data_IF_710043983165
#
_entry.id   IF_710043983165
#
_cell.length_a   1.000
_cell.length_b   1.000
_cell.length_c   1.000
_cell.angle_alpha   90.00
_cell.angle_beta   90.00
_cell.angle_gamma   90.00
#
_symmetry.space_group_name_H-M   'P 1'
#
loop_
_entity.id
_entity.type
_entity.pdbx_description
1 polymer ?
#
# COMPACT_ATOMS: atom_id res chain seq x y z
N UNK A 1 -10.52 -2.31 10.89
CA UNK A 1 -10.75 -2.23 9.89
C UNK A 1 -10.98 -1.92 8.72
N UNK A 2 -11.90 -0.29 8.90
CA UNK A 2 -12.81 -0.10 8.46
C UNK A 2 -12.47 1.04 7.46
N UNK A 3 -10.69 1.68 8.28
CA UNK A 3 -10.45 2.75 6.94
C UNK A 3 -9.55 2.39 6.12
N UNK A 4 -9.58 1.30 5.91
CA UNK A 4 -8.91 0.17 4.41
C UNK A 4 -9.56 0.26 3.61
N UNK A 5 -11.02 -0.51 3.92
CA UNK A 5 -11.78 -0.77 2.92
C UNK A 5 -12.57 0.53 2.54
N UNK A 6 -12.91 1.41 3.09
CA UNK A 6 -13.85 2.94 2.94
C UNK A 6 -12.58 3.61 2.19
N UNK A 7 -11.42 4.28 2.59
CA UNK A 7 -10.74 5.12 2.50
C UNK A 7 -9.43 4.69 1.32
N UNK A 8 -8.58 3.21 1.55
CA UNK A 8 -7.76 3.29 1.14
C UNK A 8 -8.08 2.70 -0.49
N UNK A 9 -9.25 1.54 -0.47
CA UNK A 9 -9.35 1.07 -1.37
C UNK A 9 -9.90 1.80 -2.48
N UNK A 10 -11.17 2.75 -2.04
CA UNK A 10 -11.58 4.24 -2.84
C UNK A 10 -10.09 4.53 -3.46
N UNK A 11 -9.30 4.86 -2.40
CA UNK A 11 -8.58 5.95 -3.02
C UNK A 11 -7.32 5.15 -4.14
N UNK A 12 -7.12 3.68 -3.86
CA UNK A 12 -6.01 3.18 -4.70
C UNK A 12 -6.82 2.96 -6.17
N UNK A 13 -8.03 2.62 -6.49
CA UNK A 13 -8.82 1.57 -7.15
C UNK A 13 -8.96 1.82 -8.54
N UNK A 14 -8.42 3.77 -8.88
CA UNK A 14 -8.82 4.63 -10.21
C UNK A 14 -7.26 4.33 -10.78
N UNK A 15 -6.18 4.56 -10.05
CA UNK A 15 -5.10 4.59 -10.24
C UNK A 15 -4.40 3.13 -10.69
N UNK A 16 -4.48 1.99 -10.01
CA UNK A 16 -4.31 0.34 -10.10
C UNK A 16 -5.18 0.07 -11.13
N UNK A 17 -6.45 0.55 -11.53
CA UNK A 17 -6.95 -0.34 -12.86
C UNK A 17 -6.72 0.18 -14.50
N UNK A 18 -6.38 1.84 -14.40
CA UNK A 18 -5.47 2.45 -14.97
C UNK A 18 -4.30 1.51 -15.46
N UNK A 19 -2.90 1.94 -14.21
CA UNK A 19 -1.55 1.57 -14.63
C UNK A 19 -1.06 0.24 -14.56
N UNK A 20 -2.24 -0.65 -13.55
CA UNK A 20 -1.71 -1.88 -13.34
C UNK A 20 -2.41 -2.79 -14.28
N UNK A 21 -4.06 -3.00 -14.24
CA UNK A 21 -4.66 -3.69 -15.13
C UNK A 21 -4.86 -3.07 -16.47
N UNK A 22 -4.52 -1.73 -17.13
CA UNK A 22 -4.63 -1.41 -17.98
C UNK A 22 -6.03 -1.43 -18.54
N UNK A 23 -6.95 -1.28 -17.43
CA UNK A 23 -8.35 -1.45 -17.95
C UNK A 23 -9.06 0.02 -18.74
N UNK A 24 -10.00 -0.18 -20.03
CA UNK A 24 -10.14 0.58 -20.81
C UNK A 24 -11.25 1.47 -20.35
N UNK A 25 -11.97 1.67 -19.27
CA UNK A 25 -12.47 2.39 -18.68
C UNK A 25 -12.14 3.19 -17.72
N UNK A 26 -10.79 2.55 -17.57
CA UNK A 26 -10.03 3.90 -16.25
C UNK A 26 -8.73 4.55 -17.65
N UNK A 27 -9.07 5.59 -17.89
CA UNK A 27 -7.82 6.18 -19.13
C UNK A 27 -6.73 7.00 -18.09
N UNK A 28 -5.83 6.85 -18.35
CA UNK A 28 -4.31 7.30 -17.89
C UNK A 28 -4.33 8.81 -17.63
N UNK A 29 -5.24 9.78 -16.98
CA UNK A 29 -5.48 11.19 -17.05
C UNK A 29 -5.31 11.53 -15.30
N UNK A 30 -5.45 12.89 -15.36
CA UNK A 30 -5.88 13.62 -14.35
C UNK A 30 -6.28 12.85 -12.95
N UNK A 31 -6.85 11.90 -13.32
CA UNK A 31 -8.06 10.84 -11.81
C UNK A 31 -7.18 10.25 -11.90
N UNK A 32 -6.00 9.35 -12.28
CA UNK A 32 -5.11 8.36 -12.16
C UNK A 32 -4.03 9.40 -11.08
N UNK A 33 -3.81 10.04 -11.38
CA UNK A 33 -2.43 11.28 -11.06
C UNK A 33 -3.05 11.52 -9.85
N UNK A 34 -4.41 12.16 -9.19
CA UNK A 34 -5.24 12.69 -8.29
C UNK A 34 -5.67 11.44 -7.47
N UNK A 35 -5.39 10.54 -8.26
CA UNK A 35 -6.00 8.91 -7.01
C UNK A 35 -4.41 8.28 -6.48
N UNK A 36 -3.49 9.04 -7.13
CA UNK A 36 -1.96 8.45 -6.60
C UNK A 36 -1.73 9.27 -5.75
N UNK A 37 -1.84 10.58 -6.18
CA UNK A 37 -1.74 11.78 -4.84
C UNK A 37 -2.41 11.57 -3.68
N UNK A 38 -3.35 10.76 -3.60
CA UNK A 38 -4.19 10.41 -2.41
C UNK A 38 -3.58 9.12 -1.82
N UNK A 39 -3.31 8.53 -2.37
CA UNK A 39 -2.77 7.04 -2.04
C UNK A 39 -1.27 7.33 -1.38
N UNK A 40 -0.37 8.39 -1.85
CA UNK A 40 0.42 8.92 -1.40
C UNK A 40 0.34 9.69 0.33
N UNK A 41 -0.52 9.74 0.64
CA UNK A 41 -1.12 10.88 1.30
C UNK A 41 -1.33 9.74 2.53
N UNK A 42 -2.02 8.63 1.63
CA UNK A 42 -2.43 7.62 3.02
C UNK A 42 -1.23 6.80 3.58
N UNK A 43 -0.07 6.46 2.86
CA UNK A 43 0.93 5.81 3.00
C UNK A 43 2.00 6.53 3.89
N UNK A 44 2.05 8.12 3.69
CA UNK A 44 2.69 9.08 4.46
C UNK A 44 1.90 8.82 5.90
N UNK A 45 0.58 8.83 6.11
CA UNK A 45 -0.15 8.70 7.46
C UNK A 45 0.93 6.88 8.11
N UNK A 46 0.14 6.32 7.06
CA UNK A 46 1.16 5.04 8.05
C UNK A 46 2.87 4.76 7.74
N UNK A 47 3.51 5.76 7.35
CA UNK A 47 4.68 6.29 7.61
C UNK A 47 5.09 5.92 8.97
N UNK A 48 4.29 7.63 9.49
CA UNK A 48 4.41 8.74 10.06
C UNK A 48 4.12 7.20 11.81
N UNK A 49 2.60 6.55 11.59
CA UNK A 49 2.50 5.58 12.63
C UNK A 49 3.54 4.62 13.05
N UNK A 50 3.94 4.22 11.32
CA UNK A 50 5.63 3.00 11.90
C UNK A 50 6.77 3.77 12.41
N UNK A 51 6.60 4.97 12.50
CA UNK A 51 7.77 6.05 12.97
C UNK A 51 7.67 5.62 14.93
N UNK A 52 6.21 5.25 15.09
CA UNK A 52 6.03 5.11 16.17
C UNK A 52 6.12 3.45 17.34
N UNK A 53 5.89 3.18 16.12
CA UNK A 53 6.18 1.14 16.85
C UNK A 53 5.91 0.65 15.62
N UNK A 54 6.74 -0.98 16.03
CA UNK A 54 7.36 -2.01 15.31
C UNK A 54 6.48 -2.74 14.03
N UNK A 55 5.07 -2.09 14.17
CA UNK A 55 3.86 -2.75 13.95
C UNK A 55 2.92 -1.65 13.28
N UNK A 56 1.53 -1.73 12.81
CA UNK A 56 0.52 -1.52 12.83
C UNK A 56 0.09 -0.59 14.12
N UNK A 57 -0.25 -1.64 14.48
CA UNK A 57 -1.32 -1.71 15.94
C UNK A 57 -0.35 -1.29 16.91
N UNK A 58 0.87 -1.56 16.73
CA UNK A 58 1.98 -1.46 17.98
C UNK A 58 3.50 -2.22 17.80
N UNK A 59 3.63 -2.53 18.86
CA UNK A 59 4.99 -3.82 18.95
C UNK A 59 4.83 -4.96 18.25
N UNK A 60 3.16 -5.50 18.44
CA UNK A 60 3.06 -7.07 18.09
C UNK A 60 2.87 -7.03 16.64
N UNK A 61 2.99 -7.91 15.71
CA UNK A 61 2.75 -8.12 14.87
C UNK A 61 0.84 -8.86 14.95
N UNK A 62 0.24 -7.76 13.87
CA UNK A 62 -1.71 -8.40 14.08
C UNK A 62 -2.37 -8.75 12.27
N UNK A 63 -3.34 -8.97 12.66
CA UNK A 63 -4.01 -8.91 10.99
C UNK A 63 -3.73 -7.81 10.35
N UNK A 64 -4.03 -6.52 11.08
CA UNK A 64 -3.63 -5.27 10.26
C UNK A 64 -2.32 -5.40 9.77
N UNK A 65 -1.22 -5.98 9.86
CA UNK A 65 -0.34 -5.82 9.72
C UNK A 65 0.13 -6.80 8.16
N UNK A 66 -1.08 -7.76 8.12
CA UNK A 66 -1.39 -8.94 6.47
C UNK A 66 -2.30 -7.70 6.09
N UNK A 67 -3.66 -7.01 6.11
CA UNK A 67 -4.03 -6.18 5.19
C UNK A 67 -3.45 -5.39 4.58
N UNK A 68 -2.79 -4.04 5.38
CA UNK A 68 -2.03 -3.10 5.18
C UNK A 68 -0.74 -3.79 4.61
N UNK A 69 -0.37 -4.85 4.59
CA UNK A 69 0.69 -5.65 4.01
C UNK A 69 1.15 -5.64 2.19
N UNK A 70 -0.81 -5.82 2.04
CA UNK A 70 -0.89 -6.67 0.76
C UNK A 70 -1.29 -5.42 0.25
N UNK A 71 -1.59 -3.89 0.91
CA UNK A 71 -2.05 -2.73 0.48
C UNK A 71 -0.50 -2.04 -0.27
N UNK A 72 0.13 -2.27 1.13
CA UNK A 72 1.63 -1.61 0.32
C UNK A 72 2.29 -2.28 -0.87
N UNK A 73 2.10 -3.54 -1.01
CA UNK A 73 2.93 -4.40 -1.99
C UNK A 73 2.21 -3.52 -3.42
N UNK A 74 1.25 -3.11 -3.26
CA UNK A 74 0.08 -2.96 -4.21
C UNK A 74 0.49 -1.41 -4.70
N UNK A 75 0.83 -0.94 -3.79
CA UNK A 75 1.26 0.80 -3.79
C UNK A 75 2.65 0.34 -4.37
N UNK A 76 3.94 -0.20 -3.86
CA UNK A 76 4.73 -0.25 -4.48
C UNK A 76 5.28 -1.01 -5.80
N UNK A 77 4.44 -2.04 -6.14
CA UNK A 77 4.36 -2.15 -7.71
C UNK A 77 3.88 -1.00 -8.70
N UNK A 78 2.63 -0.35 -8.03
CA UNK A 78 2.13 0.91 -9.52
C UNK A 78 3.05 1.90 -9.89
N UNK A 79 2.97 1.41 -11.22
CA UNK A 79 3.65 2.89 -11.44
C UNK A 79 3.77 4.51 -10.84
N UNK A 80 4.29 4.86 -10.78
CA UNK A 80 4.09 6.92 -10.81
C UNK A 80 4.92 7.21 -9.61
N UNK A 81 5.24 8.54 -9.47
CA UNK A 81 5.83 9.40 -8.23
C UNK A 81 5.69 9.09 -7.44
N UNK A 82 6.38 8.69 -6.20
CA UNK A 82 6.19 7.48 -5.13
C UNK A 82 7.14 8.63 -3.91
N UNK A 83 6.43 9.36 -2.67
CA UNK A 83 7.32 9.58 -1.55
C UNK A 83 8.25 8.70 -1.02
N UNK A 84 9.41 9.28 -0.42
CA UNK A 84 10.65 8.45 -0.14
C UNK A 84 9.39 7.88 1.75
N UNK A 85 9.48 6.70 1.96
CA UNK A 85 8.69 6.51 3.18
C UNK A 85 9.60 5.22 4.27
N UNK A 86 10.47 5.96 4.67
CA UNK A 86 11.45 5.22 5.55
C UNK A 86 11.04 3.68 6.05
N UNK A 87 10.03 4.62 7.16
CA UNK A 87 9.16 3.62 8.17
C UNK A 87 8.86 2.65 7.29
N UNK A 88 7.56 3.14 6.37
CA UNK A 88 7.41 1.69 5.72
C UNK A 88 7.99 0.95 5.26
N UNK A 89 9.33 0.98 4.62
CA UNK A 89 10.49 0.01 3.92
C UNK A 89 11.04 -0.68 4.70
N UNK A 90 11.37 -0.09 6.22
CA UNK A 90 11.54 -1.27 7.50
C UNK A 90 10.74 -1.95 7.99
N UNK A 91 9.51 -1.53 8.02
CA UNK A 91 7.94 -2.53 8.45
C UNK A 91 7.87 -3.58 6.97
N UNK A 92 8.22 -3.00 5.90
CA UNK A 92 7.63 -4.14 5.36
C UNK A 92 8.88 -5.37 4.66
N UNK A 93 9.99 -5.02 5.08
CA UNK A 93 11.17 -5.72 5.10
C UNK A 93 11.29 -7.12 6.37
N UNK A 94 10.48 -6.37 7.68
CA UNK A 94 10.27 -6.92 8.84
C UNK A 94 8.94 -8.03 8.34
N UNK A 95 7.89 -7.68 7.58
CA UNK A 95 7.46 -8.68 7.40
C UNK A 95 7.35 -9.84 6.38
N UNK A 96 8.48 -9.34 5.30
CA UNK A 96 9.07 -10.38 4.65
C UNK A 96 9.30 -11.74 5.47
N UNK A 97 9.83 -11.69 6.54
CA UNK A 97 10.21 -12.47 7.50
C UNK A 97 9.19 -13.23 8.14
N UNK A 98 7.91 -13.42 8.02
CA UNK A 98 7.09 -13.86 8.51
C UNK A 98 6.47 -15.16 7.56
N UNK A 99 6.56 -16.40 7.66
CA UNK A 99 5.95 -17.65 6.93
C UNK A 99 5.14 -16.85 6.20
N UNK A 100 5.03 -17.83 4.78
CA UNK A 100 4.30 -17.42 3.96
C UNK A 100 3.68 -15.42 2.96
N UNK A 101 4.87 -14.69 3.60
CA UNK A 101 4.66 -13.23 2.95
C UNK A 101 4.91 -13.16 1.66
N UNK A 102 6.37 -13.60 1.64
CA UNK A 102 6.57 -13.87 0.55
C UNK A 102 6.05 -14.45 -0.72
N UNK A 103 5.76 -15.55 0.18
CA UNK A 103 4.47 -16.59 -1.08
C UNK A 103 3.40 -15.59 -1.63
N UNK A 104 2.24 -14.85 -0.22
CA UNK A 104 1.50 -14.65 -0.56
C UNK A 104 1.21 -12.86 -1.30
N UNK A 105 2.18 -11.95 -0.15
CA UNK A 105 2.02 -10.46 -0.34
C UNK A 105 2.75 -10.44 -1.04
N UNK A 106 4.71 -10.75 -1.15
CA UNK A 106 5.50 -9.95 -1.78
C UNK A 106 6.33 -11.37 -3.18
N UNK A 107 5.06 -11.58 -3.78
CA UNK A 107 5.24 -13.04 -4.59
C UNK A 107 5.37 -12.29 -6.38
N UNK A 108 5.74 -10.81 -6.76
CA UNK A 108 6.01 -10.13 -7.81
C UNK A 108 4.48 -10.46 -8.62
N UNK A 109 3.14 -10.24 -8.21
CA UNK A 109 2.24 -10.47 -8.78
C UNK A 109 1.35 -8.90 -8.27
N UNK A 110 0.50 -8.46 -8.88
CA UNK A 110 -0.28 -6.79 -8.24
C UNK A 110 -1.25 -7.45 -8.89
#
# INVERSE_FOLDING_TARGET
MDCQATDLNTACRHVFMARVRGHADYPDDARVEASLVQWNRLMAMLDAQLARHAHVAGDDFTLADIVLGLSTQRWRSTPGAKPVLANVEVWFERLRRQPGFAAHVDNGVA
#
